data_IF_532940317255
#
_entry.id   IF_532940317255
#
_cell.length_a   1.000
_cell.length_b   1.000
_cell.length_c   1.000
_cell.angle_alpha   90.00
_cell.angle_beta   90.00
_cell.angle_gamma   90.00
#
_symmetry.space_group_name_H-M   'P 1'
#
loop_
_entity.id
_entity.type
_entity.pdbx_description
1 polymer ?
#
# COMPACT_ATOMS: atom_id res chain seq x y z
N UNK A 1 -3.65 -18.78 -30.12
CA UNK A 1 -4.13 -18.15 -28.88
C UNK A 1 -4.93 -16.78 -29.63
N UNK A 2 -5.93 -15.84 -29.60
CA UNK A 2 -6.03 -15.02 -30.78
C UNK A 2 -5.49 -13.79 -29.77
N UNK A 3 -4.78 -13.16 -30.19
CA UNK A 3 -4.11 -12.17 -29.31
C UNK A 3 -4.65 -11.21 -29.25
N UNK A 4 -5.94 -10.62 -29.56
CA UNK A 4 -7.15 -9.70 -29.74
C UNK A 4 -7.81 -9.52 -28.38
N UNK A 5 -7.87 -10.52 -27.65
CA UNK A 5 -8.88 -11.25 -26.56
C UNK A 5 -8.36 -9.96 -25.01
N UNK A 6 -6.58 -9.75 -25.38
CA UNK A 6 -6.29 -9.55 -24.16
C UNK A 6 -5.88 -8.23 -24.39
N UNK A 7 -6.05 -6.95 -25.55
CA UNK A 7 -6.51 -5.96 -25.58
C UNK A 7 -7.79 -5.12 -25.16
N UNK A 8 -8.39 -6.01 -24.80
CA UNK A 8 -9.78 -4.96 -23.69
C UNK A 8 -9.88 -5.59 -22.50
N UNK A 9 -9.01 -6.00 -21.88
CA UNK A 9 -9.58 -6.55 -20.21
C UNK A 9 -8.57 -5.45 -19.46
N UNK A 10 -9.42 -5.14 -18.40
CA UNK A 10 -8.20 -4.65 -17.13
C UNK A 10 -7.38 -5.34 -16.37
N UNK A 11 -5.91 -5.72 -16.75
CA UNK A 11 -5.11 -6.22 -15.70
C UNK A 11 -4.20 -5.96 -14.74
N UNK A 12 -3.80 -6.40 -14.22
CA UNK A 12 -2.07 -5.84 -13.06
C UNK A 12 -2.22 -7.21 -13.28
N UNK A 13 -0.37 -7.24 -13.03
CA UNK A 13 0.23 -8.18 -12.95
C UNK A 13 1.42 -7.58 -11.87
N UNK A 14 1.61 -8.71 -10.72
CA UNK A 14 2.18 -8.25 -9.77
C UNK A 14 3.38 -9.45 -9.65
N UNK A 15 4.66 -9.19 -9.44
CA UNK A 15 5.41 -9.90 -9.03
C UNK A 15 6.43 -9.52 -7.80
N UNK A 16 5.88 -10.55 -6.69
CA UNK A 16 6.85 -10.06 -5.72
C UNK A 16 7.72 -11.38 -4.78
N UNK A 17 8.28 -11.06 -4.12
CA UNK A 17 8.76 -12.14 -3.01
C UNK A 17 8.24 -12.31 -1.57
N UNK A 18 7.84 -13.70 -0.86
CA UNK A 18 7.64 -13.02 0.26
C UNK A 18 8.62 -13.00 1.56
N UNK A 19 9.74 -13.56 1.61
CA UNK A 19 11.32 -13.13 2.02
C UNK A 19 12.48 -12.69 1.26
N UNK A 20 12.90 -12.11 1.96
CA UNK A 20 14.71 -11.75 1.14
C UNK A 20 15.46 -12.93 1.55
N UNK A 21 16.78 -12.59 1.95
CA UNK A 21 17.96 -13.56 2.21
C UNK A 21 18.77 -13.04 2.85
N UNK A 22 19.91 -13.38 3.58
CA UNK A 22 20.71 -12.68 3.86
C UNK A 22 22.46 -12.98 2.92
N UNK A 23 23.71 -12.66 2.74
CA UNK A 23 24.80 -12.76 1.97
C UNK A 23 24.96 -14.25 2.30
N UNK A 24 24.79 -15.23 3.53
CA UNK A 24 24.96 -16.45 3.80
C UNK A 24 23.97 -17.25 2.98
N UNK A 25 22.74 -16.99 2.57
CA UNK A 25 21.87 -17.60 1.78
C UNK A 25 20.44 -17.81 3.16
N UNK A 26 20.91 -17.57 4.37
CA UNK A 26 19.62 -17.82 5.40
C UNK A 26 18.90 -16.73 5.07
N UNK A 27 17.56 -17.41 5.75
CA UNK A 27 16.23 -16.77 5.93
C UNK A 27 15.75 -16.61 7.76
N UNK A 28 14.60 -15.95 7.51
CA UNK A 28 13.44 -16.22 8.66
C UNK A 28 13.88 -15.60 10.06
N UNK A 29 15.36 -14.79 9.34
CA UNK A 29 16.02 -13.52 10.55
C UNK A 29 15.25 -12.16 10.47
N UNK A 30 15.77 -11.56 11.15
CA UNK A 30 15.52 -9.50 11.14
C UNK A 30 15.96 -9.00 10.48
N UNK A 31 17.29 -9.22 9.64
CA UNK A 31 18.37 -8.43 9.04
C UNK A 31 17.39 -7.74 7.71
N UNK A 32 17.85 -6.55 7.18
CA UNK A 32 17.28 -5.90 6.00
C UNK A 32 17.14 -6.34 4.97
N UNK A 33 18.01 -7.84 4.70
CA UNK A 33 18.19 -8.30 3.55
C UNK A 33 17.29 -9.58 3.51
N UNK A 34 16.87 -10.21 4.93
CA UNK A 34 15.93 -11.08 4.51
C UNK A 34 14.80 -10.55 5.29
N UNK A 35 14.29 -9.40 5.19
CA UNK A 35 13.16 -8.07 5.04
C UNK A 35 12.88 -7.96 3.65
N UNK A 36 13.88 -7.53 2.84
CA UNK A 36 13.43 -6.85 1.64
C UNK A 36 13.54 -7.48 0.49
N UNK A 37 12.15 -7.41 -0.16
CA UNK A 37 12.03 -7.85 -1.03
C UNK A 37 11.98 -7.30 -2.94
N UNK A 38 12.06 -7.87 -3.62
CA UNK A 38 11.60 -6.97 -5.13
C UNK A 38 10.32 -6.84 -5.53
N UNK A 39 9.96 -5.93 -5.65
CA UNK A 39 8.03 -5.49 -6.22
C UNK A 39 8.30 -4.88 -7.51
N UNK A 40 7.48 -6.16 -8.50
CA UNK A 40 7.61 -5.31 -10.39
C UNK A 40 6.00 -5.49 -10.39
N UNK A 41 5.39 -4.07 -11.03
CA UNK A 41 3.92 -4.16 -11.33
C UNK A 41 3.92 -4.22 -12.45
N UNK A 42 2.95 -4.36 -13.59
CA UNK A 42 2.64 -4.26 -15.47
C UNK A 42 1.05 -4.07 -15.23
N UNK A 43 0.60 -3.48 -15.97
CA UNK A 43 -0.86 -3.04 -16.27
C UNK A 43 -1.15 -2.75 -17.35
N UNK A 44 -2.74 -2.96 -17.89
CA UNK A 44 -3.39 -2.21 -19.36
C UNK A 44 -3.79 -1.11 -18.93
N UNK A 45 -3.98 -0.04 -18.03
CA UNK A 45 -4.59 0.95 -17.66
C UNK A 45 -3.56 1.84 -16.48
N UNK A 46 -2.10 1.81 -16.69
CA UNK A 46 -1.30 2.72 -16.10
C UNK A 46 -1.26 3.89 -16.60
N UNK A 47 -1.61 4.94 -15.67
CA UNK A 47 -1.52 6.41 -15.95
C UNK A 47 0.19 6.84 -15.99
N UNK A 48 0.51 6.75 -17.09
CA UNK A 48 1.97 7.26 -17.83
C UNK A 48 2.93 8.19 -17.22
N UNK A 49 1.80 9.15 -16.59
CA UNK A 49 2.00 10.99 -16.12
C UNK A 49 2.91 10.77 -14.88
N UNK A 50 2.75 9.84 -14.01
CA UNK A 50 3.34 9.47 -13.18
C UNK A 50 4.45 8.83 -12.49
N UNK A 51 4.85 8.43 -13.35
CA UNK A 51 6.23 7.48 -13.32
C UNK A 51 7.55 8.46 -13.26
N UNK A 52 7.49 9.07 -12.25
CA UNK A 52 8.70 9.95 -12.48
C UNK A 52 10.36 9.49 -12.69
N UNK A 53 10.39 8.49 -13.77
CA UNK A 53 11.33 7.18 -14.17
C UNK A 53 11.46 8.04 -15.71
N UNK A 54 10.86 8.99 -15.88
CA UNK A 54 10.91 9.93 -17.46
C UNK A 54 12.27 10.58 -17.71
N UNK A 55 13.19 9.62 -17.40
CA UNK A 55 14.54 9.80 -18.06
C UNK A 55 14.81 8.11 -18.87
N UNK A 56 15.38 7.79 -20.02
CA UNK A 56 16.07 6.81 -19.92
C UNK A 56 17.49 6.84 -19.64
N UNK A 57 17.77 7.39 -18.27
CA UNK A 57 18.95 7.07 -17.35
C UNK A 57 19.11 6.36 -16.97
N UNK A 58 19.73 5.10 -17.18
CA UNK A 58 20.04 3.51 -16.62
C UNK A 58 21.26 3.99 -15.28
N UNK A 59 20.75 4.93 -14.79
CA UNK A 59 21.58 5.53 -13.20
C UNK A 59 21.70 4.22 -12.63
N UNK A 60 22.67 3.94 -12.33
CA UNK A 60 23.08 2.75 -11.03
C UNK A 60 22.37 3.49 -9.87
N UNK A 61 20.86 3.74 -9.44
CA UNK A 61 20.28 3.64 -8.66
C UNK A 61 20.60 2.96 -7.48
N UNK A 62 21.11 2.71 -6.39
CA UNK A 62 21.45 2.14 -5.29
C UNK A 62 19.88 1.31 -4.99
N UNK A 63 19.72 0.50 -4.57
CA UNK A 63 18.42 0.04 -4.41
C UNK A 63 17.64 0.45 -3.65
N UNK A 64 18.31 0.77 -2.57
CA UNK A 64 17.60 1.83 -1.28
C UNK A 64 16.94 3.35 -1.80
N UNK A 65 17.64 3.75 -3.28
CA UNK A 65 17.16 5.05 -3.65
C UNK A 65 15.41 4.40 -4.51
N UNK A 66 15.26 3.49 -4.73
CA UNK A 66 13.97 3.43 -5.83
C UNK A 66 12.96 3.20 -4.29
N UNK A 67 11.88 3.66 -4.57
CA UNK A 67 10.42 3.74 -3.58
C UNK A 67 10.56 2.32 -2.96
N UNK A 68 9.97 2.53 -1.76
CA UNK A 68 10.06 1.77 -0.73
C UNK A 68 7.97 1.16 -0.85
N UNK A 69 7.74 0.54 -0.18
CA UNK A 69 6.51 0.17 0.07
C UNK A 69 7.02 -1.57 0.99
N UNK A 70 5.26 -1.02 1.91
CA UNK A 70 5.84 -2.35 2.65
C UNK A 70 5.05 -3.53 2.26
N UNK A 71 5.17 -5.09 2.30
CA UNK A 71 4.28 -6.07 1.53
C UNK A 71 2.74 -6.02 2.16
N UNK A 72 2.14 -5.57 3.24
CA UNK A 72 1.21 -5.19 3.82
C UNK A 72 0.36 -4.33 2.95
N UNK A 73 0.98 -3.64 2.55
CA UNK A 73 0.06 -2.41 1.17
C UNK A 73 -0.76 -3.64 0.09
N UNK A 74 0.08 -4.50 -0.10
CA UNK A 74 -0.25 -5.37 -1.19
C UNK A 74 -1.88 -5.73 -1.47
N UNK A 75 -2.09 -6.21 -0.12
CA UNK A 75 -3.12 -6.65 0.13
C UNK A 75 -4.36 -5.20 0.50
N UNK A 76 -3.74 -4.62 0.77
CA UNK A 76 -4.69 -3.35 0.50
C UNK A 76 -5.35 -2.58 -0.42
N UNK A 77 -4.06 -2.71 -1.56
CA UNK A 77 -3.64 -2.16 -2.51
C UNK A 77 -5.28 -3.30 -3.78
N UNK A 78 -4.66 -4.75 -3.56
CA UNK A 78 -5.84 -5.48 -4.25
C UNK A 78 -7.09 -5.19 -3.68
N UNK A 79 -7.08 -5.31 -2.41
CA UNK A 79 -8.78 -5.43 -1.89
C UNK A 79 -9.44 -3.76 -2.34
N UNK A 80 -8.45 -2.99 -2.71
CA UNK A 80 -9.30 -1.63 -3.06
C UNK A 80 -9.62 -1.77 -5.01
N UNK A 81 -8.60 -2.35 -5.74
CA UNK A 81 -8.83 -2.30 -7.08
C UNK A 81 -9.29 -3.13 -7.18
N UNK A 82 -9.92 -4.11 -6.82
CA UNK A 82 -11.13 -5.32 -7.31
C UNK A 82 -12.42 -4.89 -6.33
N UNK A 83 -12.36 -4.32 -5.37
CA UNK A 83 -14.02 -3.63 -5.12
C UNK A 83 -14.56 -4.28 -4.16
N UNK A 84 -13.32 -5.49 -3.31
CA UNK A 84 -13.42 -6.10 -2.59
C UNK A 84 -13.32 -6.08 -1.00
N UNK A 85 -12.68 -4.25 -1.19
CA UNK A 85 -12.70 -3.74 0.44
C UNK A 85 -11.26 -3.89 1.03
N UNK A 86 -11.16 -3.25 2.13
CA UNK A 86 -9.45 -3.14 2.36
C UNK A 86 -10.15 -4.35 3.42
N UNK A 87 -8.93 -5.52 3.60
CA UNK A 87 -8.67 -6.84 4.75
C UNK A 87 -9.39 -5.97 6.12
N UNK A 88 -9.73 -6.66 6.60
CA UNK A 88 -10.50 -6.62 8.29
C UNK A 88 -9.07 -6.09 9.20
N UNK A 89 -8.03 -6.92 9.53
CA UNK A 89 -6.86 -6.31 10.22
C UNK A 89 -5.63 -5.80 9.34
N UNK A 90 -5.72 -5.31 8.14
CA UNK A 90 -5.07 -4.95 7.51
C UNK A 90 -4.50 -3.42 7.91
N UNK A 91 -3.05 -3.29 8.05
CA UNK A 91 -2.42 -2.09 8.50
C UNK A 91 -1.93 -1.64 7.05
N UNK A 92 -1.65 -2.44 5.94
CA UNK A 92 -1.73 -1.68 4.29
C UNK A 92 -1.79 -0.03 4.10
N UNK A 93 -1.50 0.70 3.28
CA UNK A 93 -1.27 1.67 3.58
C UNK A 93 -0.91 1.96 1.94
N UNK A 94 -1.69 2.89 0.85
CA UNK A 94 -0.81 3.25 -0.23
C UNK A 94 -0.11 4.84 -0.21
N UNK A 95 0.75 4.18 -1.17
CA UNK A 95 2.21 5.46 -1.71
C UNK A 95 1.10 6.32 -2.28
N UNK A 96 1.83 7.73 -2.69
CA UNK A 96 1.04 8.49 -3.29
C UNK A 96 0.81 8.41 -4.94
N UNK A 97 2.10 7.42 -5.44
CA UNK A 97 2.65 7.14 -6.74
C UNK A 97 1.16 6.39 -6.87
N UNK A 98 0.87 5.10 -5.98
CA UNK A 98 0.06 4.32 -6.38
C UNK A 98 -1.69 4.85 -6.31
N UNK A 99 -1.96 5.97 -5.44
CA UNK A 99 -3.04 7.11 -5.77
C UNK A 99 -3.34 7.38 -7.17
N UNK A 100 -1.96 7.96 -7.47
CA UNK A 100 -1.87 8.76 -8.73
C UNK A 100 -2.36 7.57 -9.41
N UNK A 101 -1.30 6.47 -10.15
CA UNK A 101 -1.53 5.62 -11.02
C UNK A 101 -3.13 4.90 -11.54
N UNK A 102 -3.78 4.76 -9.95
CA UNK A 102 -4.91 3.75 -9.56
C UNK A 102 -6.23 4.50 -9.79
N UNK A 103 -6.17 6.04 -9.22
CA UNK A 103 -7.23 6.62 -9.39
C UNK A 103 -6.89 8.11 -9.70
N UNK A 104 -7.80 8.52 -10.65
CA UNK A 104 -7.82 9.67 -11.86
C UNK A 104 -8.09 10.65 -11.07
N UNK A 105 -8.58 10.72 -10.43
CA UNK A 105 -9.11 12.33 -9.84
C UNK A 105 -8.81 12.04 -8.03
N UNK A 106 -8.39 13.74 -8.04
CA UNK A 106 -8.47 14.30 -6.32
C UNK A 106 -9.22 13.64 -5.61
N UNK A 107 -10.45 13.70 -5.99
CA UNK A 107 -12.08 13.39 -5.28
C UNK A 107 -11.53 11.65 -5.16
N UNK A 108 -11.54 10.84 -6.12
CA UNK A 108 -11.30 9.26 -5.83
C UNK A 108 -10.44 8.92 -4.91
N UNK A 109 -9.10 9.73 -5.07
CA UNK A 109 -7.92 9.66 -3.84
C UNK A 109 -8.04 9.98 -2.60
N UNK A 110 -8.64 11.18 -2.34
CA UNK A 110 -9.20 11.55 -1.21
C UNK A 110 -10.48 10.68 -0.41
N UNK A 111 -11.20 9.58 -1.01
CA UNK A 111 -11.90 9.22 -0.75
C UNK A 111 -11.39 7.69 -0.02
N UNK A 112 -10.21 7.37 -1.27
CA UNK A 112 -9.69 6.04 -0.87
C UNK A 112 -8.50 6.03 0.51
N UNK A 113 -8.54 7.39 0.55
CA UNK A 113 -7.35 7.73 1.65
C UNK A 113 -8.09 7.88 2.78
N UNK A 114 -9.69 8.47 2.77
CA UNK A 114 -10.32 8.35 4.00
C UNK A 114 -11.31 6.88 4.65
N UNK A 115 -11.32 5.82 3.67
CA UNK A 115 -11.32 4.52 3.86
C UNK A 115 -10.10 4.04 4.63
N UNK A 116 -9.13 4.37 4.13
CA UNK A 116 -7.87 3.94 4.70
C UNK A 116 -7.80 4.56 6.42
N UNK A 117 -8.09 5.65 6.37
CA UNK A 117 -7.81 6.74 7.96
C UNK A 117 -9.26 6.03 9.04
N UNK A 118 -10.40 4.93 8.53
CA UNK A 118 -11.39 4.85 8.70
C UNK A 118 -10.89 3.27 9.53
N UNK A 119 -10.29 2.75 8.46
CA UNK A 119 -9.60 1.47 8.85
C UNK A 119 -8.53 1.02 9.98
N UNK A 120 -7.78 2.34 9.80
CA UNK A 120 -6.74 2.24 10.72
C UNK A 120 -7.45 3.25 12.00
N UNK A 121 -8.46 3.61 11.95
CA UNK A 121 -9.00 4.07 13.50
C UNK A 121 -9.90 2.89 14.29
N UNK A 122 -10.11 2.01 13.49
CA UNK A 122 -10.90 0.70 13.57
C UNK A 122 -9.93 -0.13 14.30
N UNK A 123 -8.63 -0.31 13.92
CA UNK A 123 -8.04 -0.72 14.39
C UNK A 123 -7.14 -0.49 15.56
N UNK A 124 -6.80 0.82 15.81
CA UNK A 124 -6.84 1.38 17.34
C UNK A 124 -7.47 1.36 18.20
N UNK A 125 -8.61 1.10 18.38
CA UNK A 125 -9.96 0.79 18.78
C UNK A 125 -10.74 2.62 18.70
N UNK A 126 -9.79 3.48 18.04
CA UNK A 126 -10.51 4.59 18.12
C UNK A 126 -11.27 4.71 16.92
N UNK A 127 -13.06 4.72 17.11
CA UNK A 127 -13.94 5.00 15.86
C UNK A 127 -13.72 6.48 15.30
N UNK A 128 -12.44 6.72 14.43
CA UNK A 128 -11.86 7.86 13.35
C UNK A 128 -13.58 8.04 12.63
N UNK A 129 -13.93 9.04 13.17
CA UNK A 129 -15.34 9.00 11.83
C UNK A 129 -16.33 8.60 11.86
N UNK A 130 -17.18 8.10 12.60
CA UNK A 130 -18.75 7.34 11.93
C UNK A 130 -19.49 9.05 11.38
N UNK A 131 -19.22 8.53 9.66
CA UNK A 131 -20.14 9.58 9.08
C UNK A 131 -21.17 8.91 8.87
N UNK A 132 -22.57 9.25 9.30
CA UNK A 132 -23.84 9.36 9.46
C UNK A 132 -23.84 9.81 7.23
N UNK A 133 -22.80 10.62 7.46
CA UNK A 133 -23.12 11.45 6.17
C UNK A 133 -22.54 10.51 4.73
N UNK A 134 -21.71 9.55 5.14
CA UNK A 134 -21.24 9.17 3.27
C UNK A 134 -22.73 8.60 2.71
N UNK A 135 -24.17 8.56 2.97
CA UNK A 135 -25.20 8.30 2.24
C UNK A 135 -25.49 9.73 1.79
N UNK A 136 -25.04 10.96 2.57
CA UNK A 136 -25.69 12.21 1.82
C UNK A 136 -24.66 12.81 0.83
N UNK A 137 -23.97 11.94 0.70
CA UNK A 137 -22.32 12.75 -0.41
C UNK A 137 -22.77 11.98 -1.54
N UNK A 138 -23.35 11.03 -1.80
CA UNK A 138 -24.30 10.59 -3.26
C UNK A 138 -24.96 11.56 -3.79
N UNK A 139 -25.22 12.71 -2.84
CA UNK A 139 -26.57 13.39 -3.52
C UNK A 139 -26.10 14.79 -3.39
N UNK A 140 -25.00 15.75 -2.97
CA UNK A 140 -24.22 16.75 -3.92
C UNK A 140 -23.21 16.50 -4.91
N UNK A 141 -23.64 16.77 -5.80
CA UNK A 141 -22.74 17.46 -6.95
C UNK A 141 -21.90 18.25 -6.21
N UNK A 142 -20.82 18.07 -5.57
CA UNK A 142 -19.65 19.11 -5.18
C UNK A 142 -18.61 19.49 -6.22
N UNK A 143 -19.76 20.75 -6.70
CA UNK A 143 -19.33 21.80 -7.20
C UNK A 143 -17.43 21.94 -6.89
N UNK A 144 -16.63 21.45 -7.91
CA UNK A 144 -15.55 21.23 -8.31
C UNK A 144 -14.99 22.62 -7.87
N UNK A 145 -15.54 23.67 -7.94
CA UNK A 145 -14.68 24.96 -7.97
C UNK A 145 -14.53 25.30 -6.55
N UNK A 146 -14.88 24.47 -4.91
CA UNK A 146 -14.70 24.80 -3.95
C UNK A 146 -12.92 24.50 -3.39
N UNK A 147 -12.10 23.70 -3.98
CA UNK A 147 -10.92 23.11 -3.65
C UNK A 147 -10.09 23.41 -4.31
N UNK A 148 -8.88 24.40 -4.70
CA UNK A 148 -7.36 24.64 -5.40
C UNK A 148 -6.88 22.98 -5.41
N UNK A 149 -6.69 22.73 -7.16
CA UNK A 149 -5.93 21.61 -7.15
C UNK A 149 -4.79 21.34 -6.09
N UNK A 150 -3.86 22.19 -6.01
CA UNK A 150 -2.95 22.75 -4.54
C UNK A 150 -3.14 22.08 -3.83
N UNK A 151 -4.35 22.64 -3.58
CA UNK A 151 -4.51 22.47 -1.63
C UNK A 151 -5.08 21.07 -1.64
N UNK A 152 -5.57 20.04 -2.50
CA UNK A 152 -5.92 18.89 -2.77
C UNK A 152 -4.58 18.02 -2.55
N UNK A 153 -3.78 18.03 -3.61
CA UNK A 153 -2.59 17.23 -3.89
C UNK A 153 -1.77 16.98 -2.29
N UNK A 154 -1.61 18.81 -1.56
CA UNK A 154 -0.85 19.19 -0.11
C UNK A 154 -1.96 17.57 0.72
N UNK A 155 -3.45 17.92 0.68
CA UNK A 155 -3.88 17.04 1.72
C UNK A 155 -3.68 15.64 1.07
N UNK A 156 -3.50 14.86 0.28
CA UNK A 156 -3.05 13.81 -0.36
C UNK A 156 -1.78 13.26 -0.04
N UNK A 157 -0.97 14.37 -0.05
CA UNK A 157 0.44 14.31 0.49
C UNK A 157 0.56 14.30 2.29
N UNK A 158 -0.09 15.07 2.84
CA UNK A 158 0.27 15.29 4.21
C UNK A 158 -0.81 13.74 4.88
N UNK A 159 -1.93 13.59 4.39
CA UNK A 159 -2.23 12.31 4.77
C UNK A 159 -1.75 11.00 4.54
N UNK A 160 -0.70 10.93 3.26
CA UNK A 160 -0.05 9.53 2.99
C UNK A 160 0.82 9.96 3.94
N UNK A 161 1.56 10.27 4.24
CA UNK A 161 2.64 10.87 5.45
C UNK A 161 2.22 10.75 7.02
N UNK A 162 1.00 11.42 7.12
CA UNK A 162 0.52 10.48 8.37
C UNK A 162 -0.08 9.09 8.49
N UNK A 163 -0.30 8.42 7.19
CA UNK A 163 -0.99 6.80 7.45
C UNK A 163 0.43 6.49 7.42
N UNK A 164 1.39 6.60 6.82
CA UNK A 164 2.33 5.87 6.58
C UNK A 164 3.64 5.66 8.18
N UNK A 165 3.11 7.25 8.94
CA UNK A 165 3.68 7.16 10.20
C UNK A 165 3.45 6.23 11.06
N UNK A 166 2.17 6.24 11.26
CA UNK A 166 1.11 5.44 11.96
C UNK A 166 1.33 3.36 11.46
N UNK A 167 1.42 3.62 10.33
CA UNK A 167 1.67 2.21 10.25
C UNK A 167 3.13 1.56 10.17
N UNK A 168 4.14 2.84 10.06
CA UNK A 168 5.75 2.19 10.67
C UNK A 168 5.27 1.70 12.14
N UNK A 169 4.78 2.96 12.69
CA UNK A 169 4.75 2.72 14.41
C UNK A 169 4.53 1.25 14.91
N UNK A 170 3.39 1.18 13.99
CA UNK A 170 2.12 0.29 14.42
C UNK A 170 3.72 -1.55 14.38
N UNK A 171 3.89 -1.36 12.67
CA UNK A 171 4.82 -2.76 12.38
C UNK A 171 6.24 -2.73 13.81
N UNK A 172 6.72 -1.73 14.12
CA UNK A 172 8.14 -1.53 14.67
C UNK A 172 7.49 -2.33 15.81
N UNK A 173 6.25 -1.72 16.95
CA UNK A 173 5.76 -2.26 17.78
C UNK A 173 5.52 -4.20 17.90
N UNK A 174 5.39 -4.47 16.61
CA UNK A 174 4.69 -5.79 16.16
C UNK A 174 6.24 -6.65 16.05
N UNK A 175 7.44 -5.84 15.74
CA UNK A 175 8.79 -6.33 15.97
C UNK A 175 9.26 -6.51 17.34
N UNK A 176 9.59 -5.36 18.56
CA UNK A 176 9.50 -5.44 19.79
C UNK A 176 8.19 -6.59 20.43
N UNK A 177 7.21 -6.82 20.10
CA UNK A 177 6.34 -8.05 20.57
C UNK A 177 7.23 -8.99 19.92
N UNK A 178 8.38 -9.67 21.19
CA UNK A 178 8.05 -11.04 21.17
C UNK A 178 9.28 -12.04 20.85
N UNK A 179 10.92 -11.43 20.27
CA UNK A 179 11.41 -12.53 20.40
C UNK A 179 11.55 -13.64 20.99
N UNK A 180 10.76 -13.44 22.10
CA UNK A 180 10.63 -14.78 23.54
C UNK A 180 9.60 -15.50 22.77
N UNK A 181 8.41 -14.98 22.65
CA UNK A 181 7.43 -15.81 22.25
C UNK A 181 7.32 -16.43 20.38
N UNK A 182 8.55 -15.68 19.48
CA UNK A 182 8.84 -15.92 18.63
C UNK A 182 9.82 -17.61 18.70
N UNK A 183 10.96 -17.24 19.79
CA UNK A 183 11.33 -18.04 20.17
C UNK A 183 10.97 -19.67 20.66
N UNK A 184 9.81 -19.40 21.39
CA UNK A 184 9.09 -20.44 21.84
C UNK A 184 8.42 -20.56 20.53
N UNK A 185 7.71 -20.62 20.05
CA UNK A 185 7.53 -20.68 18.35
C UNK A 185 7.93 -21.36 18.06
N UNK A 186 8.78 -21.13 17.33
CA UNK A 186 10.23 -22.09 16.90
C UNK A 186 10.79 -23.13 17.35
N UNK A 187 11.18 -23.02 18.86
CA UNK A 187 10.99 -24.66 19.53
C UNK A 187 10.15 -25.39 19.20
N UNK A 188 8.32 -24.89 19.44
CA UNK A 188 7.09 -25.90 19.61
C UNK A 188 7.32 -26.38 17.94
N UNK A 189 7.69 -25.52 16.86
CA UNK A 189 7.59 -25.93 15.65
C UNK A 189 8.47 -27.81 15.46
N UNK A 190 9.71 -27.31 16.33
CA UNK A 190 10.98 -28.06 16.08
C UNK A 190 10.83 -29.83 17.00
N UNK A 191 9.64 -29.48 17.73
CA UNK A 191 9.76 -31.10 19.07
C UNK A 191 8.24 -31.40 17.90
N UNK A 192 7.75 -31.06 16.91
CA UNK A 192 6.11 -31.45 16.54
C UNK A 192 6.88 -31.99 15.19
N UNK A 193 8.30 -31.96 14.74
CA UNK A 193 8.76 -32.32 13.64
C UNK A 193 9.42 -33.55 13.75
#
# INVERSE_FOLDING_TARGET
MNSSSIINKNWLFILTGDHGMSDKGSHGGSTTGEKTTGLFMLGSNWNKTNDHLTENTCVTTNLKQLPQTQQVDLATLIGLITGVGIPERSLGVLSSSWLYNFWSTNYDRLKVLYMLMQQIGRLSGECVFSLKSYHKFEHKNCISSVWSQERSEKLITDTVNLLNGIQSESLSKVEHLNNKKMIFGGILMWIVS
#
